data_IF_058521582543
#
_entry.id   IF_058521582543
#
_cell.length_a   1.000
_cell.length_b   1.000
_cell.length_c   1.000
_cell.angle_alpha   90.00
_cell.angle_beta   90.00
_cell.angle_gamma   90.00
#
_symmetry.space_group_name_H-M   'P 1'
#
loop_
_entity.id
_entity.type
_entity.pdbx_description
1 polymer ?
#
# COMPACT_ATOMS: atom_id res chain seq x y z
N UNK A 1 16.46 -47.67 -9.06
CA UNK A 1 17.01 -45.91 -8.79
C UNK A 1 16.07 -45.16 -9.71
N UNK A 2 15.85 -44.98 -10.72
CA UNK A 2 15.23 -44.14 -11.24
C UNK A 2 13.67 -43.19 -10.65
N UNK A 3 12.94 -44.48 -10.33
CA UNK A 3 11.70 -43.99 -9.34
C UNK A 3 11.76 -43.51 -8.00
N UNK A 4 13.01 -43.87 -7.19
CA UNK A 4 13.51 -43.49 -5.45
C UNK A 4 14.27 -42.02 -6.13
N UNK A 5 14.58 -41.64 -7.43
CA UNK A 5 15.24 -40.34 -7.60
C UNK A 5 14.25 -39.36 -8.22
N UNK A 6 13.12 -40.17 -8.67
CA UNK A 6 12.02 -39.21 -9.02
C UNK A 6 11.37 -38.74 -7.81
N UNK A 7 11.11 -39.97 -7.10
CA UNK A 7 10.28 -39.27 -5.29
C UNK A 7 10.95 -38.46 -4.97
N UNK A 8 12.34 -38.52 -4.99
CA UNK A 8 13.01 -37.03 -3.96
C UNK A 8 12.99 -35.86 -4.70
N UNK A 9 13.32 -35.83 -6.13
CA UNK A 9 12.84 -34.70 -6.73
C UNK A 9 11.55 -34.14 -6.64
N UNK A 10 10.16 -34.91 -6.78
CA UNK A 10 9.16 -34.45 -6.40
C UNK A 10 8.80 -33.69 -5.41
N UNK A 11 9.27 -34.71 -4.18
CA UNK A 11 9.08 -33.90 -2.90
C UNK A 11 9.79 -32.99 -2.41
N UNK A 12 11.39 -33.00 -3.19
CA UNK A 12 11.58 -31.28 -2.95
C UNK A 12 11.14 -30.50 -4.13
N UNK A 13 10.57 -30.73 -4.78
CA UNK A 13 9.41 -29.79 -5.35
C UNK A 13 8.29 -29.50 -4.63
N UNK A 14 7.99 -30.40 -4.13
CA UNK A 14 7.11 -30.48 -3.41
C UNK A 14 6.78 -29.31 -2.26
N UNK A 15 7.81 -29.84 -1.35
CA UNK A 15 8.51 -28.82 -0.10
C UNK A 15 8.79 -27.43 -0.44
N UNK A 16 9.75 -27.28 -1.59
CA UNK A 16 9.78 -25.76 -2.13
C UNK A 16 8.10 -24.96 -2.17
N UNK A 17 7.17 -26.16 -2.85
CA UNK A 17 6.37 -25.34 -3.05
C UNK A 17 5.11 -25.15 -2.00
N UNK A 18 5.49 -25.84 -1.10
CA UNK A 18 4.30 -26.09 0.11
C UNK A 18 5.53 -24.72 0.98
N UNK A 19 6.82 -24.30 1.08
CA UNK A 19 7.50 -23.15 1.71
C UNK A 19 7.41 -22.31 1.47
N UNK A 20 6.60 -22.14 -0.41
CA UNK A 20 6.07 -20.94 -1.20
C UNK A 20 4.92 -20.76 -0.41
N UNK A 21 3.94 -22.00 -0.73
CA UNK A 21 2.52 -21.45 -0.73
C UNK A 21 2.10 -21.14 0.60
N UNK A 22 2.68 -21.67 1.30
CA UNK A 22 2.09 -21.27 3.03
C UNK A 22 3.13 -20.27 3.55
N UNK A 23 3.43 -19.09 2.61
CA UNK A 23 3.35 -17.76 3.32
C UNK A 23 2.05 -17.27 3.88
N UNK A 24 1.82 -17.40 4.90
CA UNK A 24 0.94 -16.90 5.45
C UNK A 24 0.94 -15.36 5.21
N UNK A 25 -0.16 -14.84 4.67
CA UNK A 25 -0.88 -13.32 4.05
C UNK A 25 -0.29 -12.96 5.22
N UNK A 26 0.90 -12.27 5.74
CA UNK A 26 1.34 -11.25 6.26
C UNK A 26 0.71 -10.23 6.48
N UNK A 27 -0.30 -9.89 7.40
CA UNK A 27 -1.74 -8.93 7.71
C UNK A 27 -0.89 -7.74 8.19
N UNK A 28 -1.29 -6.41 8.38
CA UNK A 28 -0.93 -5.48 9.21
C UNK A 28 -2.43 -4.66 9.58
N UNK A 29 -2.90 -4.14 10.26
CA UNK A 29 -3.61 -3.20 10.47
C UNK A 29 -2.83 -1.67 10.48
N UNK A 30 -3.54 -1.02 9.71
CA UNK A 30 -3.14 0.28 9.29
C UNK A 30 -4.00 1.57 9.84
N UNK A 31 -3.29 2.45 10.79
CA UNK A 31 -4.22 3.63 10.43
C UNK A 31 -3.43 4.53 9.87
N UNK A 32 -4.43 5.32 9.18
CA UNK A 32 -3.69 6.75 8.34
C UNK A 32 -3.91 7.94 8.86
N UNK A 33 -3.52 8.90 8.83
CA UNK A 33 -3.74 9.60 9.63
C UNK A 33 -3.34 11.38 8.28
N UNK A 34 -3.85 11.78 8.01
CA UNK A 34 -3.98 13.12 7.36
C UNK A 34 -5.07 13.90 7.88
N UNK A 35 -3.90 15.27 7.95
CA UNK A 35 -4.92 16.79 8.47
C UNK A 35 -5.75 16.10 9.64
N UNK A 36 -6.84 16.53 10.14
CA UNK A 36 -7.28 16.70 11.58
C UNK A 36 -8.57 15.25 11.15
N UNK A 37 -8.37 14.44 10.27
CA UNK A 37 -8.92 12.80 9.87
C UNK A 37 -8.09 11.49 10.12
N UNK A 38 -8.54 10.98 9.96
CA UNK A 38 -7.94 9.36 10.18
C UNK A 38 -9.11 8.10 9.54
N UNK A 39 -8.69 7.42 9.08
CA UNK A 39 -8.91 5.59 8.33
C UNK A 39 -8.02 4.72 8.94
N UNK A 40 -8.65 3.72 8.98
CA UNK A 40 -8.16 1.99 9.21
C UNK A 40 -8.52 1.35 8.46
N UNK A 41 -7.33 0.29 8.13
CA UNK A 41 -7.41 -0.80 7.40
C UNK A 41 -6.35 -2.14 7.70
N UNK A 42 -7.07 -2.93 6.76
CA UNK A 42 -5.83 -4.27 6.44
C UNK A 42 -5.44 -4.40 5.71
N UNK A 43 -3.45 -4.45 5.83
CA UNK A 43 -2.90 -4.08 4.27
C UNK A 43 -2.25 -5.46 4.71
N UNK A 44 -2.13 -5.94 3.39
CA UNK A 44 -0.89 -6.95 3.23
C UNK A 44 0.12 -6.63 3.13
N UNK A 45 1.14 -7.36 3.98
CA UNK A 45 2.55 -7.14 3.49
C UNK A 45 3.10 -7.84 2.33
N UNK A 46 3.49 -6.69 0.84
CA UNK A 46 3.76 -7.41 -0.06
C UNK A 46 5.22 -7.22 -0.40
N UNK A 47 6.12 -8.23 0.15
CA UNK A 47 7.54 -8.07 -0.17
C UNK A 47 8.37 -8.25 -1.70
N UNK A 48 6.93 -8.43 -3.04
CA UNK A 48 7.06 -8.36 -4.19
C UNK A 48 6.92 -7.29 -4.37
N UNK A 49 6.30 -5.49 -3.89
CA UNK A 49 5.82 -4.23 -4.16
C UNK A 49 7.60 -3.85 -3.71
N UNK A 50 8.00 -3.12 -4.66
CA UNK A 50 9.52 -2.35 -4.52
C UNK A 50 9.06 -0.67 -4.85
N UNK A 51 7.75 -0.69 -5.24
CA UNK A 51 6.84 0.61 -6.12
C UNK A 51 7.61 1.74 -4.72
N UNK A 52 8.71 2.95 -5.71
CA UNK A 52 8.51 4.07 -4.71
C UNK A 52 8.43 5.22 -5.42
N UNK A 53 7.82 6.13 -4.90
CA UNK A 53 7.62 7.40 -5.22
C UNK A 53 8.87 8.06 -6.68
N UNK A 54 9.01 8.43 -8.20
CA UNK A 54 9.81 8.40 -8.74
C UNK A 54 10.61 9.92 -8.30
N UNK A 55 10.52 10.84 -7.26
CA UNK A 55 11.26 12.09 -6.96
C UNK A 55 11.82 11.32 -6.08
N UNK A 56 11.29 11.50 -4.67
CA UNK A 56 11.58 11.36 -3.33
C UNK A 56 12.11 10.03 -3.15
N UNK A 57 11.70 9.00 -3.75
CA UNK A 57 12.15 7.49 -3.82
C UNK A 57 11.56 7.15 -2.52
N UNK A 58 10.52 7.58 -1.77
CA UNK A 58 10.11 7.33 -0.65
C UNK A 58 8.48 6.11 -0.97
N UNK A 59 8.68 4.91 -0.02
CA UNK A 59 8.20 3.79 -0.52
C UNK A 59 6.45 4.49 -0.44
N UNK A 60 5.60 3.64 -1.21
CA UNK A 60 4.56 3.85 -1.97
C UNK A 60 3.69 2.55 -0.56
N UNK A 61 2.51 2.86 0.30
CA UNK A 61 1.71 2.56 0.82
C UNK A 61 0.42 2.60 -0.34
N UNK A 62 -0.05 1.29 -1.01
CA UNK A 62 -1.00 1.57 -1.75
C UNK A 62 -2.35 0.94 -0.90
N UNK A 63 -3.23 1.93 -1.01
CA UNK A 63 -4.58 2.24 -0.63
C UNK A 63 -5.76 2.24 -1.51
N UNK A 64 -6.94 1.51 -1.13
CA UNK A 64 -8.20 1.73 -2.00
C UNK A 64 -8.83 2.75 -1.77
N UNK A 65 -9.51 3.52 -3.02
CA UNK A 65 -10.08 4.86 -2.67
C UNK A 65 -11.48 4.66 -1.98
N UNK A 66 -11.72 3.81 -1.77
CA UNK A 66 -13.14 3.61 -0.98
C UNK A 66 -12.92 3.90 0.37
N UNK A 67 -11.38 3.45 1.25
CA UNK A 67 -11.08 3.34 2.16
C UNK A 67 -10.92 5.15 2.93
N UNK A 68 -10.14 5.44 1.99
CA UNK A 68 -9.73 7.04 2.26
C UNK A 68 -10.44 8.20 2.01
N UNK A 69 -10.92 8.06 0.84
CA UNK A 69 -11.96 9.31 0.43
C UNK A 69 -12.33 9.90 1.16
N UNK A 70 -13.07 9.47 2.34
CA UNK A 70 -13.24 10.97 3.65
C UNK A 70 -12.32 11.31 4.29
N UNK A 71 -10.87 11.36 4.42
CA UNK A 71 -10.10 11.96 4.94
C UNK A 71 -9.39 12.71 3.50
N UNK A 72 -9.15 12.53 2.71
CA UNK A 72 -8.52 13.11 1.49
C UNK A 72 -9.36 14.67 1.34
N UNK A 73 -8.68 15.62 0.24
CA UNK A 73 -9.28 16.69 -0.07
C UNK A 73 -10.52 16.64 -0.89
N UNK A 74 -11.49 17.60 -0.64
CA UNK A 74 -12.61 17.72 -1.67
C UNK A 74 -12.31 17.60 -2.98
N UNK A 75 -11.11 18.15 -3.62
CA UNK A 75 -11.32 18.25 -4.87
C UNK A 75 -10.91 16.68 -5.81
N UNK A 76 -10.04 16.09 -4.82
CA UNK A 76 -9.17 14.68 -5.18
C UNK A 76 -10.21 14.12 -5.16
N UNK A 77 -10.99 13.82 -4.00
CA UNK A 77 -12.38 13.11 -3.78
C UNK A 77 -13.48 12.98 -5.37
N UNK A 78 -13.64 14.43 -5.81
CA UNK A 78 -14.71 14.64 -6.98
C UNK A 78 -14.36 14.31 -8.18
N UNK A 79 -12.56 14.43 -8.48
CA UNK A 79 -11.83 13.43 -9.50
C UNK A 79 -12.06 12.07 -9.28
N UNK A 80 -11.70 11.23 -8.10
CA UNK A 80 -12.21 9.91 -8.64
C UNK A 80 -13.57 9.51 -8.39
N UNK A 81 -14.16 9.97 -7.82
CA UNK A 81 -15.82 9.93 -7.73
C UNK A 81 -16.46 9.90 -9.41
N UNK A 82 -15.67 11.02 -10.22
CA UNK A 82 -16.40 11.08 -11.39
C UNK A 82 -15.64 10.30 -12.46
N UNK A 83 -14.62 9.33 -11.63
CA UNK A 83 -13.38 8.70 -12.52
C UNK A 83 -12.38 9.33 -13.23
N UNK A 84 -11.96 10.16 -13.07
CA UNK A 84 -10.99 11.17 -13.91
C UNK A 84 -9.37 11.07 -13.46
N UNK A 85 -9.34 9.99 -12.72
CA UNK A 85 -7.78 10.24 -11.97
C UNK A 85 -7.29 9.67 -13.22
N UNK A 86 -7.38 9.00 -14.26
CA UNK A 86 -6.36 9.14 -15.39
C UNK A 86 -6.47 9.66 -16.51
N UNK A 87 -7.13 11.25 -16.40
CA UNK A 87 -6.96 12.59 -17.07
C UNK A 87 -5.98 13.64 -16.29
N UNK A 88 -4.98 13.33 -17.56
CA UNK A 88 -3.63 14.22 -17.02
C UNK A 88 -4.21 15.85 -17.14
N UNK A 89 -5.15 16.34 -17.50
CA UNK A 89 -5.13 17.81 -17.27
C UNK A 89 -5.92 17.99 -16.13
N UNK A 90 -7.19 16.99 -15.56
CA UNK A 90 -7.98 16.89 -14.51
C UNK A 90 -6.48 16.62 -13.32
N UNK A 91 -5.69 15.91 -13.51
CA UNK A 91 -4.41 16.07 -12.60
C UNK A 91 -3.71 16.92 -12.24
N UNK A 92 -3.68 18.18 -13.00
CA UNK A 92 -2.67 19.37 -13.04
C UNK A 92 -3.32 20.51 -12.44
N UNK A 93 -4.39 20.31 -12.77
CA UNK A 93 -5.52 21.32 -11.90
C UNK A 93 -5.30 20.96 -10.76
N UNK A 94 -5.83 19.39 -10.27
CA UNK A 94 -5.68 19.10 -8.61
C UNK A 94 -4.46 19.54 -7.93
N UNK A 95 -2.94 19.19 -8.86
CA UNK A 95 -1.78 19.64 -8.43
C UNK A 95 -1.82 21.20 -8.26
N UNK A 96 -2.57 21.83 -9.19
CA UNK A 96 -2.14 23.42 -8.93
C UNK A 96 -2.81 24.03 -8.27
N UNK A 97 -4.28 23.58 -7.22
CA UNK A 97 -5.10 24.03 -6.26
C UNK A 97 -4.57 23.39 -4.93
N UNK A 98 -4.28 22.32 -4.64
CA UNK A 98 -3.67 21.63 -4.01
C UNK A 98 -2.13 21.96 -3.37
N UNK A 99 -1.66 22.74 -4.27
CA UNK A 99 -0.51 22.68 -3.99
C UNK A 99 0.32 23.30 -2.64
N UNK A 100 0.00 24.30 -2.13
CA UNK A 100 -0.05 25.03 -0.98
C UNK A 100 -0.33 24.32 0.17
N UNK A 101 -1.46 22.99 0.12
CA UNK A 101 -1.68 22.65 1.83
C UNK A 101 -1.04 20.65 1.35
N UNK A 102 -1.40 20.33 0.18
CA UNK A 102 -0.80 19.21 0.19
C UNK A 102 0.38 18.42 -0.92
N UNK A 103 1.02 17.93 -0.64
CA UNK A 103 2.11 17.29 -1.11
C UNK A 103 1.37 16.17 -2.57
N UNK A 104 1.29 16.36 -3.49
CA UNK A 104 0.19 15.84 -4.62
C UNK A 104 1.75 15.26 -5.29
N UNK A 105 1.18 13.40 -5.88
CA UNK A 105 2.68 12.87 -6.49
C UNK A 105 1.93 11.98 -7.53
N UNK A 106 2.38 12.06 -8.70
CA UNK A 106 1.96 10.73 -9.77
C UNK A 106 2.94 9.91 -9.55
N UNK A 107 2.48 8.85 -9.56
CA UNK A 107 3.15 7.29 -9.27
C UNK A 107 3.37 6.30 -10.46
N UNK A 108 4.46 6.42 -11.55
CA UNK A 108 4.09 4.92 -12.34
C UNK A 108 3.30 3.53 -12.09
N UNK A 109 2.53 2.67 -11.61
CA UNK A 109 2.29 1.81 -11.25
C UNK A 109 1.91 0.91 -12.71
N UNK A 110 2.46 -0.41 -12.48
CA UNK A 110 2.67 -1.08 -13.53
C UNK A 110 1.44 -2.65 -13.00
N UNK A 111 -0.10 -2.76 -13.23
CA UNK A 111 -0.52 -4.19 -13.33
C UNK A 111 -0.27 -5.14 -14.15
N UNK A 112 -0.37 -6.17 -14.21
CA UNK A 112 -0.23 -7.47 -15.24
C UNK A 112 -1.41 -7.22 -16.32
N UNK A 113 -1.44 -7.08 -16.78
CA UNK A 113 -2.08 -6.87 -18.07
C UNK A 113 -2.70 -5.54 -18.74
N UNK A 114 -2.52 -4.36 -17.65
CA UNK A 114 -3.07 -3.13 -18.21
C UNK A 114 -1.73 -2.28 -19.41
N UNK A 115 -2.72 -1.13 -20.09
CA UNK A 115 -1.56 -0.14 -20.27
C UNK A 115 -0.73 0.80 -19.25
N UNK A 116 0.13 1.20 -19.26
CA UNK A 116 1.06 2.19 -18.14
C UNK A 116 0.45 2.76 -17.40
N UNK A 117 0.11 2.56 -16.24
CA UNK A 117 -1.09 2.85 -14.91
C UNK A 117 -0.20 3.31 -14.29
N UNK A 118 -0.98 4.36 -13.87
CA UNK A 118 -0.53 5.83 -12.92
C UNK A 118 -1.37 6.02 -11.18
N UNK A 119 -0.57 5.58 -10.31
CA UNK A 119 -1.57 6.01 -9.17
C UNK A 119 -1.06 7.97 -8.63
N UNK A 120 -2.86 8.55 -8.40
CA UNK A 120 -2.12 9.51 -7.62
C UNK A 120 -1.66 9.55 -6.17
N UNK A 121 -0.69 9.79 -5.46
CA UNK A 121 -0.56 9.54 -4.35
C UNK A 121 -0.16 11.17 -3.69
N UNK A 122 -0.60 10.86 -2.02
CA UNK A 122 -0.15 11.96 -1.24
C UNK A 122 0.82 11.64 0.18
N UNK A 123 1.48 12.79 0.67
CA UNK A 123 2.20 12.54 1.32
C UNK A 123 0.72 12.75 2.83
N UNK A 124 0.95 11.54 3.78
CA UNK A 124 0.11 11.35 4.97
C UNK A 124 0.82 12.20 5.95
N UNK A 125 -0.06 12.59 7.11
CA UNK A 125 0.58 13.33 8.70
C UNK A 125 2.06 12.31 9.18
N UNK A 126 1.16 11.13 9.14
CA UNK A 126 1.82 9.83 9.37
C UNK A 126 0.77 8.52 9.49
N UNK A 127 1.33 7.35 9.14
CA UNK A 127 0.37 6.43 9.63
C UNK A 127 1.20 5.32 10.81
N UNK A 128 0.11 4.63 11.69
CA UNK A 128 0.25 4.06 12.30
C UNK A 128 0.47 2.38 12.27
N UNK A 129 1.37 1.47 12.09
CA UNK A 129 1.37 0.15 11.56
C UNK A 129 1.25 -0.72 13.09
N UNK A 130 0.05 -1.55 13.06
CA UNK A 130 -0.18 -2.54 14.47
C UNK A 130 0.30 -4.08 13.79
N UNK A 131 0.84 -4.78 14.75
CA UNK A 131 0.98 -6.25 14.75
C UNK A 131 1.30 -6.65 15.90
N UNK A 132 0.39 -8.29 16.35
CA UNK A 132 0.83 -8.71 17.60
C UNK A 132 1.33 -7.63 18.77
N UNK A 133 0.23 -6.28 19.28
CA UNK A 133 0.52 -5.71 20.67
C UNK A 133 1.68 -4.80 20.09
N UNK A 134 2.62 -4.85 18.86
CA UNK A 134 3.20 -3.46 18.75
C UNK A 134 2.94 -2.94 17.50
N UNK A 135 3.50 -1.79 17.98
CA UNK A 135 3.17 -0.12 17.10
C UNK A 135 4.25 0.17 16.63
N UNK A 136 3.68 0.99 15.13
CA UNK A 136 4.93 1.78 14.61
C UNK A 136 4.34 2.57 13.34
N UNK A 137 5.52 3.88 14.12
CA UNK A 137 5.16 5.29 13.43
C UNK A 137 5.66 5.64 12.16
N UNK A 138 5.21 5.80 11.42
CA UNK A 138 5.70 5.96 9.89
C UNK A 138 5.43 7.61 9.29
N UNK A 139 6.28 8.35 9.39
CA UNK A 139 5.86 9.86 8.15
C UNK A 139 6.65 9.89 6.85
N UNK A 140 7.66 8.45 6.73
CA UNK A 140 8.40 8.62 5.26
C UNK A 140 7.57 7.85 4.79
N UNK A 141 6.55 8.25 3.99
CA UNK A 141 5.96 7.41 3.08
C UNK A 141 5.24 8.35 2.11
N UNK A 142 4.80 7.73 1.25
CA UNK A 142 3.27 8.40 0.12
C UNK A 142 2.41 7.24 -0.02
N UNK A 143 1.24 7.78 0.45
CA UNK A 143 -0.50 7.00 0.13
C UNK A 143 -0.36 6.69 -1.46
N UNK A 144 -0.21 6.16 -1.98
CA UNK A 144 -0.69 5.17 -3.07
C UNK A 144 -2.76 5.43 -3.19
N UNK A 145 -3.44 5.89 -4.45
CA UNK A 145 -4.62 5.80 -4.19
C UNK A 145 -4.86 4.74 -5.46
N UNK A 146 -5.22 3.50 -5.20
CA UNK A 146 -5.80 2.07 -5.95
C UNK A 146 -7.84 2.75 -6.20
N UNK A 147 -7.92 3.25 -7.49
CA UNK A 147 -9.23 2.86 -7.75
C UNK A 147 -9.40 1.43 -8.46
N UNK A 148 -10.25 1.04 -7.22
CA UNK A 148 -10.53 -0.43 -7.41
C UNK A 148 -10.29 -1.65 -6.23
N UNK A 149 -10.63 -2.92 -5.92
CA UNK A 149 -10.53 -4.11 -5.39
C UNK A 149 -9.22 -4.07 -5.35
N UNK A 150 -8.23 -4.67 -4.57
CA UNK A 150 -6.93 -5.21 -4.01
C UNK A 150 -6.92 -6.63 -4.19
N UNK A 151 -8.40 -7.05 -3.44
CA UNK A 151 -8.52 -8.68 -3.32
C UNK A 151 -10.37 -9.00 -3.87
N UNK A 152 -10.79 -9.88 -4.21
CA UNK A 152 -12.06 -10.04 -4.47
C UNK A 152 -13.01 -10.38 -3.18
N UNK A 153 -12.62 -10.52 -1.94
CA UNK A 153 -13.03 -11.09 -0.49
C UNK A 153 -12.74 -9.83 0.48
N UNK A 154 -12.13 -8.78 0.28
CA UNK A 154 -11.78 -7.79 1.19
C UNK A 154 -11.17 -8.22 2.33
N UNK A 155 -10.32 -9.21 1.72
CA UNK A 155 -9.34 -9.49 2.96
C UNK A 155 -7.87 -8.53 3.76
N UNK A 156 -7.69 -7.78 2.97
CA UNK A 156 -6.74 -6.43 2.53
C UNK A 156 -7.39 -5.16 2.05
N UNK A 157 -7.19 -4.22 2.39
CA UNK A 157 -7.70 -3.30 1.12
C UNK A 157 -6.35 -2.10 1.12
N UNK A 158 -5.20 -2.70 1.51
CA UNK A 158 -3.56 -1.81 0.98
C UNK A 158 -2.53 -2.75 0.63
N UNK A 159 -1.97 -2.47 0.72
CA UNK A 159 -0.17 -3.67 -0.07
C UNK A 159 0.27 -2.60 0.96
N UNK A 160 1.30 -2.77 1.79
CA UNK A 160 2.18 -2.68 2.44
C UNK A 160 3.59 -2.83 2.04
N UNK A 161 4.62 -2.15 1.96
CA UNK A 161 5.20 -1.98 1.37
C UNK A 161 6.75 -2.67 2.50
N UNK A 162 7.58 -3.28 2.56
CA UNK A 162 8.79 -4.15 3.24
C UNK A 162 9.34 -2.72 3.77
N UNK A 163 10.17 -2.12 3.15
CA UNK A 163 10.42 -0.61 3.22
C UNK A 163 10.27 0.44 3.71
N UNK A 164 8.51 0.45 3.68
CA UNK A 164 7.75 1.00 4.92
C UNK A 164 8.23 0.92 6.75
N UNK A 165 8.11 -0.65 6.60
CA UNK A 165 9.00 -1.11 8.13
C UNK A 165 10.04 -0.74 8.62
N UNK A 166 10.98 -0.80 7.51
CA UNK A 166 12.39 -0.63 7.52
C UNK A 166 12.55 0.38 8.32
N UNK A 167 11.91 1.44 7.63
CA UNK A 167 11.94 2.70 8.24
C UNK A 167 11.63 3.46 9.37
N UNK A 168 10.56 2.66 9.95
CA UNK A 168 9.73 3.22 10.79
C UNK A 168 10.42 3.30 12.49
N UNK A 169 10.24 4.10 13.02
CA UNK A 169 10.14 4.41 14.33
C UNK A 169 9.77 3.54 14.90
N UNK A 170 10.02 2.22 15.60
CA UNK A 170 9.41 1.23 16.38
C UNK A 170 9.40 1.94 17.93
N UNK A 171 7.73 2.46 18.25
CA UNK A 171 7.73 2.77 19.27
C UNK A 171 7.00 1.91 20.43
N UNK A 172 7.66 0.73 20.73
CA UNK A 172 7.00 -0.49 21.71
C UNK A 172 5.73 1.11 22.86
N UNK A 173 4.96 0.41 22.99
CA UNK A 173 4.08 0.65 23.73
C UNK A 173 4.58 0.08 24.89
N UNK A 174 5.38 -0.13 26.02
CA UNK A 174 5.35 -0.83 27.31
C UNK A 174 4.38 0.01 27.84
N UNK A 175 3.79 -0.46 28.58
CA UNK A 175 2.36 -0.19 29.57
C UNK A 175 1.20 0.07 29.24
N UNK A 176 0.30 -0.97 29.82
CA UNK A 176 -0.22 -1.33 30.96
C UNK A 176 -1.43 -2.68 30.67
N UNK A 177 -2.35 -3.72 31.11
CA UNK A 177 -1.18 -3.79 32.93
C UNK A 177 -2.16 -5.34 32.18
#
# INVERSE_FOLDING_TARGET
IGVILSGILIKNIFDYYQEKVTREKELFEVNIYFDSKNTSLIALMDTGNSLLEPLSKLPVLIVEYEIIKEIIPQRLRQVFDEGQEEDLLQIQYIIEDLKEKTIIRLIPFKTIGSKKGMLIGFKPDYIEIIKNSRSTICDNLIIGIFKGKLTTDDQYRGLLSLEILNRGNSYVNQNQT
#
